data_IF_677464334965
#
_entry.id   IF_677464334965
#
_cell.length_a   1.000
_cell.length_b   1.000
_cell.length_c   1.000
_cell.angle_alpha   90.00
_cell.angle_beta   90.00
_cell.angle_gamma   90.00
#
_symmetry.space_group_name_H-M   'P 1'
#
loop_
_entity.id
_entity.type
_entity.pdbx_description
1 polymer ?
#
# COMPACT_ATOMS: atom_id res chain seq x y z
N UNK A 1 -24.35 8.28 -33.62
CA UNK A 1 -23.28 8.71 -33.64
C UNK A 1 -22.93 10.09 -33.06
N UNK A 2 -22.86 10.40 -31.57
CA UNK A 2 -22.58 11.48 -31.24
C UNK A 2 -20.85 12.35 -31.85
N UNK A 3 -20.74 13.39 -31.66
CA UNK A 3 -19.56 14.52 -32.14
C UNK A 3 -18.78 13.92 -31.05
N UNK A 4 -17.59 13.69 -30.83
CA UNK A 4 -16.45 12.86 -29.97
C UNK A 4 -15.78 13.93 -29.48
N UNK A 5 -15.37 15.31 -30.28
CA UNK A 5 -14.87 16.46 -30.31
C UNK A 5 -15.56 17.70 -30.73
N UNK A 6 -15.35 18.80 -29.87
CA UNK A 6 -16.32 20.06 -30.24
C UNK A 6 -15.47 20.84 -31.52
N UNK A 7 -16.56 21.28 -32.49
CA UNK A 7 -15.83 21.78 -33.70
C UNK A 7 -15.02 23.22 -33.18
N UNK A 8 -13.61 23.21 -33.45
CA UNK A 8 -12.47 24.25 -32.91
C UNK A 8 -11.83 23.84 -31.92
N UNK A 9 -12.10 23.07 -31.21
CA UNK A 9 -11.15 22.34 -30.03
C UNK A 9 -9.84 21.94 -30.92
N UNK A 10 -9.08 21.76 -29.39
CA UNK A 10 -6.91 21.35 -29.22
C UNK A 10 -7.33 20.41 -30.67
N UNK A 11 -7.96 19.26 -29.89
CA UNK A 11 -8.20 18.14 -30.58
C UNK A 11 -8.56 18.10 -31.73
N UNK A 12 -9.50 18.55 -32.24
CA UNK A 12 -10.16 18.73 -33.86
C UNK A 12 -8.91 19.33 -34.44
N UNK A 13 -8.65 20.52 -34.46
CA UNK A 13 -7.30 21.31 -34.96
C UNK A 13 -6.10 20.02 -34.95
N UNK A 14 -6.01 19.43 -33.75
CA UNK A 14 -5.04 18.38 -34.40
C UNK A 14 -5.20 17.16 -35.04
N UNK A 15 -6.24 16.79 -35.16
CA UNK A 15 -6.82 15.80 -35.96
C UNK A 15 -6.68 16.72 -37.48
N UNK A 16 -7.34 17.84 -37.73
CA UNK A 16 -7.14 18.51 -38.75
C UNK A 16 -6.10 18.53 -40.00
N UNK A 17 -4.73 18.99 -38.73
CA UNK A 17 -3.72 19.05 -38.98
C UNK A 17 -2.96 17.83 -39.56
N UNK A 18 -2.93 16.40 -38.71
CA UNK A 18 -2.97 15.92 -39.26
C UNK A 18 -3.23 15.26 -40.57
N UNK A 19 -4.54 15.34 -40.93
CA UNK A 19 -5.25 15.16 -41.78
C UNK A 19 -4.32 16.14 -43.16
N UNK A 20 -4.50 17.19 -42.79
CA UNK A 20 -3.75 17.96 -44.29
C UNK A 20 -1.89 17.47 -44.18
N UNK A 21 -1.45 16.91 -43.04
CA UNK A 21 -0.30 16.49 -43.48
C UNK A 21 0.26 15.25 -44.40
N UNK A 22 -0.93 14.92 -44.71
CA UNK A 22 -1.35 13.26 -44.98
C UNK A 22 -1.23 11.98 -44.49
N UNK A 23 -1.65 12.22 -43.16
CA UNK A 23 -2.19 11.38 -41.85
C UNK A 23 -0.82 10.36 -41.90
N UNK A 24 0.60 11.29 -41.79
CA UNK A 24 1.66 10.14 -41.54
C UNK A 24 1.38 9.25 -39.99
N UNK A 25 2.10 8.04 -40.30
CA UNK A 25 1.83 6.71 -39.76
C UNK A 25 3.67 7.28 -38.87
N UNK A 26 3.48 7.43 -37.83
CA UNK A 26 4.33 6.78 -36.59
C UNK A 26 6.08 6.39 -37.29
N UNK A 27 7.27 6.80 -36.96
CA UNK A 27 8.65 6.01 -37.23
C UNK A 27 8.85 5.37 -36.30
N UNK A 28 9.09 4.07 -36.04
CA UNK A 28 10.44 3.54 -34.69
C UNK A 28 11.42 4.57 -34.25
N UNK A 29 11.89 5.71 -35.18
CA UNK A 29 12.39 6.70 -34.84
C UNK A 29 11.88 7.91 -33.61
N UNK A 30 10.73 7.56 -34.12
CA UNK A 30 10.13 8.82 -32.95
C UNK A 30 10.35 8.84 -31.59
N UNK A 31 10.38 9.93 -30.61
CA UNK A 31 10.32 10.56 -29.22
C UNK A 31 9.62 9.24 -28.61
N UNK A 32 10.02 8.65 -27.80
CA UNK A 32 9.00 7.76 -27.10
C UNK A 32 8.61 8.66 -25.70
N UNK A 33 7.49 8.31 -24.90
CA UNK A 33 7.57 9.00 -23.71
C UNK A 33 8.38 8.07 -22.64
N UNK A 34 9.29 8.86 -22.00
CA UNK A 34 10.14 8.25 -20.90
C UNK A 34 9.68 8.28 -19.49
N UNK A 35 8.90 9.63 -19.02
CA UNK A 35 8.58 9.53 -18.01
C UNK A 35 7.85 10.69 -17.47
N UNK A 36 6.85 10.78 -16.94
CA UNK A 36 6.31 12.78 -16.83
C UNK A 36 6.39 12.74 -14.97
N UNK A 37 6.60 14.35 -14.74
CA UNK A 37 6.81 14.50 -13.37
C UNK A 37 5.33 15.39 -13.24
N UNK A 38 5.01 16.44 -11.61
CA UNK A 38 4.38 17.21 -11.40
C UNK A 38 5.22 17.76 -10.86
N UNK A 39 4.60 19.05 -10.87
CA UNK A 39 5.59 20.44 -9.92
C UNK A 39 4.17 20.92 -9.18
N UNK A 40 4.26 20.95 -7.98
CA UNK A 40 4.77 20.67 -6.41
C UNK A 40 4.37 19.12 -6.81
N UNK A 41 5.26 18.16 -6.29
CA UNK A 41 5.08 16.82 -6.20
C UNK A 41 4.40 16.49 -4.77
N UNK A 42 4.79 17.37 -3.80
CA UNK A 42 3.82 17.55 -2.82
C UNK A 42 3.98 18.78 -1.80
N UNK A 43 2.54 19.02 -0.61
CA UNK A 43 2.49 20.29 -0.45
C UNK A 43 1.36 20.21 0.40
N UNK A 44 1.57 21.20 1.77
CA UNK A 44 0.47 21.23 2.99
C UNK A 44 -0.23 22.60 2.54
N UNK A 45 -1.58 22.49 2.31
CA UNK A 45 -2.17 23.41 1.84
C UNK A 45 -3.47 23.63 3.10
N UNK A 46 -3.56 25.32 3.15
CA UNK A 46 -4.56 25.38 3.84
C UNK A 46 -6.07 24.58 3.30
N UNK A 47 -7.31 24.19 4.92
CA UNK A 47 -8.83 23.86 4.06
C UNK A 47 -9.53 25.05 3.21
N UNK A 48 -10.03 24.50 2.04
CA UNK A 48 -10.17 25.29 1.06
C UNK A 48 -9.21 26.05 -0.11
N UNK A 49 -8.17 25.70 0.38
CA UNK A 49 -7.00 26.56 -0.30
C UNK A 49 -7.19 25.47 -2.04
N UNK A 50 -6.06 26.60 -2.80
CA UNK A 50 -6.04 25.90 -4.24
C UNK A 50 -4.47 25.64 -4.68
N UNK A 51 -4.63 24.68 -5.35
CA UNK A 51 -2.28 24.44 -5.95
C UNK A 51 -3.37 24.14 -7.11
N UNK A 52 -2.43 25.08 -7.98
CA UNK A 52 -2.04 24.53 -9.75
C UNK A 52 -1.03 23.58 -9.80
N UNK A 53 -1.44 22.50 -10.65
CA UNK A 53 -0.39 21.86 -10.48
C UNK A 53 0.20 21.94 -12.26
N UNK A 54 1.98 21.75 -12.60
CA UNK A 54 2.40 21.67 -13.45
C UNK A 54 2.76 20.29 -14.12
N UNK A 55 2.76 20.19 -14.90
CA UNK A 55 2.67 18.17 -15.49
C UNK A 55 3.77 18.44 -16.94
N UNK A 56 5.09 17.85 -17.02
CA UNK A 56 5.86 18.16 -18.03
C UNK A 56 6.58 16.19 -18.24
N UNK A 57 6.77 16.22 -19.18
CA UNK A 57 6.66 14.57 -20.34
C UNK A 57 8.11 15.05 -20.31
N UNK A 58 8.78 13.89 -20.55
CA UNK A 58 10.14 13.88 -21.14
C UNK A 58 10.50 12.73 -21.61
N UNK A 59 11.19 12.93 -23.04
CA UNK A 59 10.92 11.89 -24.12
C UNK A 59 12.31 11.75 -24.51
N UNK A 60 12.58 10.41 -25.27
CA UNK A 60 13.92 9.91 -25.36
C UNK A 60 15.17 10.63 -26.69
N UNK A 61 14.62 11.41 -26.94
CA UNK A 61 15.43 12.20 -27.81
C UNK A 61 15.77 13.85 -26.49
N UNK A 62 15.34 13.36 -25.55
CA UNK A 62 15.54 14.73 -24.46
C UNK A 62 14.74 15.71 -24.60
N UNK A 63 13.58 15.69 -25.41
CA UNK A 63 12.78 16.89 -25.75
C UNK A 63 11.90 17.22 -24.32
N UNK A 64 11.28 18.08 -23.66
CA UNK A 64 10.66 18.53 -23.07
C UNK A 64 9.84 18.59 -23.39
N UNK A 65 8.26 18.66 -22.43
CA UNK A 65 6.87 19.20 -23.17
C UNK A 65 6.09 19.66 -21.64
N UNK A 66 5.58 20.16 -21.68
CA UNK A 66 3.87 20.49 -20.52
C UNK A 66 3.26 20.01 -21.36
N UNK A 67 2.72 19.32 -21.04
CA UNK A 67 1.28 18.13 -20.82
C UNK A 67 0.29 18.71 -20.03
N UNK A 68 0.41 19.71 -18.96
CA UNK A 68 -0.90 19.97 -18.08
C UNK A 68 -2.12 19.93 -18.38
N UNK A 69 -2.63 20.66 -19.91
CA UNK A 69 -3.65 20.64 -20.22
C UNK A 69 -3.97 19.22 -20.94
N UNK A 70 -3.25 18.20 -20.61
CA UNK A 70 -3.80 17.15 -21.79
C UNK A 70 -3.11 16.03 -20.79
N UNK A 71 -2.87 16.08 -19.80
CA UNK A 71 -2.94 15.14 -18.54
C UNK A 71 -4.49 14.75 -18.02
N UNK A 72 -4.64 13.55 -17.45
CA UNK A 72 -5.83 12.95 -16.71
C UNK A 72 -5.48 13.16 -15.66
N UNK A 73 -6.14 13.73 -14.81
CA UNK A 73 -6.34 14.03 -13.09
C UNK A 73 -7.33 12.74 -12.92
N UNK A 74 -7.15 12.23 -11.82
CA UNK A 74 -8.30 11.68 -10.60
C UNK A 74 -7.45 11.85 -9.27
N UNK A 75 -8.28 12.39 -8.51
CA UNK A 75 -8.55 12.39 -6.72
C UNK A 75 -8.69 10.76 -6.07
N UNK A 76 -8.08 10.75 -5.58
CA UNK A 76 -8.29 9.89 -4.70
C UNK A 76 -9.40 9.36 -3.48
N UNK A 77 -9.33 10.76 -3.52
CA UNK A 77 -10.39 11.31 -2.15
C UNK A 77 -11.43 12.92 -2.34
N UNK A 78 -12.19 12.08 -3.49
CA UNK A 78 -13.08 13.37 -3.73
C UNK A 78 -13.77 14.31 -2.55
N UNK A 79 -14.26 13.58 -1.76
CA UNK A 79 -14.46 14.75 -0.43
C UNK A 79 -13.40 15.36 0.29
N UNK A 80 -12.26 15.22 0.05
CA UNK A 80 -11.30 15.91 0.65
C UNK A 80 -10.56 17.17 -0.59
N UNK A 81 -11.29 16.94 -1.65
CA UNK A 81 -10.39 17.69 -2.82
C UNK A 81 -10.59 16.95 -4.16
N UNK A 82 -10.73 17.85 -5.46
CA UNK A 82 -11.10 17.77 -6.56
C UNK A 82 -10.11 18.27 -7.27
N UNK A 83 -10.08 18.10 -8.76
CA UNK A 83 -9.10 18.13 -9.52
C UNK A 83 -9.58 18.65 -10.87
N UNK A 84 -9.39 19.87 -11.37
CA UNK A 84 -9.99 20.18 -12.74
C UNK A 84 -8.90 19.65 -13.90
N UNK A 85 -9.61 19.47 -15.09
CA UNK A 85 -8.68 18.86 -16.66
C UNK A 85 -7.60 19.97 -16.57
N UNK A 86 -7.34 21.16 -15.79
CA UNK A 86 -6.34 22.19 -16.24
C UNK A 86 -5.24 21.82 -14.96
N UNK A 87 -5.56 20.73 -13.92
CA UNK A 87 -4.57 20.40 -13.35
C UNK A 87 -5.00 21.69 -11.74
N UNK A 88 -5.87 22.17 -11.93
CA UNK A 88 -6.43 23.30 -10.16
C UNK A 88 -6.60 22.20 -9.54
N UNK A 89 -5.78 21.55 -8.58
CA UNK A 89 -6.20 21.12 -7.14
C UNK A 89 -7.16 22.07 -6.67
N UNK A 90 -8.43 22.15 -6.05
CA UNK A 90 -9.17 22.64 -4.86
C UNK A 90 -10.02 21.84 -3.81
N UNK A 91 -9.12 22.14 -2.65
CA UNK A 91 -9.28 21.42 -1.58
C UNK A 91 -10.92 22.07 -0.77
N UNK A 92 -11.10 20.84 -0.44
CA UNK A 92 -12.59 21.15 0.28
C UNK A 92 -12.66 21.94 1.83
N UNK A 93 -13.53 22.58 1.92
CA UNK A 93 -13.35 23.40 3.12
C UNK A 93 -13.93 22.28 5.08
N UNK A 94 -13.00 22.24 6.10
CA UNK A 94 -13.81 21.53 7.31
C UNK A 94 -13.24 19.85 7.24
N UNK A 95 -12.11 19.72 5.76
CA UNK A 95 -11.61 17.59 5.85
C UNK A 95 -10.24 18.31 6.36
N UNK A 96 -9.80 17.46 6.63
CA UNK A 96 -8.29 17.33 7.40
C UNK A 96 -7.53 15.70 6.81
N UNK A 97 -6.37 15.84 6.90
CA UNK A 97 -5.76 14.57 6.52
C UNK A 97 -4.68 14.79 5.27
N UNK A 98 -4.40 13.38 4.32
CA UNK A 98 -4.15 13.10 3.36
C UNK A 98 -4.32 13.37 2.42
N UNK A 99 -5.19 13.79 0.68
CA UNK A 99 -5.30 13.22 -0.74
C UNK A 99 -4.08 13.26 -1.62
N UNK A 100 -4.14 12.63 -2.46
CA UNK A 100 -3.42 12.29 -3.65
C UNK A 100 -4.03 12.40 -4.58
N UNK A 101 -3.66 12.90 -5.73
CA UNK A 101 -3.77 13.44 -6.73
C UNK A 101 -3.34 12.56 -7.86
N UNK A 102 -3.32 11.52 -8.90
CA UNK A 102 -2.93 11.38 -9.66
C UNK A 102 -3.01 11.36 -11.09
N UNK A 103 -1.95 11.42 -11.50
CA UNK A 103 -1.79 12.34 -13.00
C UNK A 103 -1.02 10.84 -14.15
N UNK A 104 -1.99 10.70 -15.05
CA UNK A 104 -1.66 10.06 -16.33
C UNK A 104 -1.62 10.69 -17.81
N UNK A 105 -0.71 10.06 -18.50
CA UNK A 105 -0.33 10.86 -19.65
C UNK A 105 0.43 9.52 -20.37
N UNK A 106 -0.36 8.82 -21.35
CA UNK A 106 0.13 7.65 -21.63
C UNK A 106 0.07 6.81 -20.99
N UNK A 107 1.53 5.76 -20.96
CA UNK A 107 1.59 4.90 -20.08
C UNK A 107 2.00 5.23 -18.91
N UNK A 108 2.62 6.32 -18.51
CA UNK A 108 3.26 7.02 -17.74
C UNK A 108 2.32 7.75 -16.79
N UNK A 109 2.27 7.40 -15.27
CA UNK A 109 1.92 7.76 -14.14
C UNK A 109 2.54 8.81 -12.86
N UNK A 110 2.35 9.78 -12.67
CA UNK A 110 2.92 10.88 -11.47
C UNK A 110 1.63 11.03 -10.10
N UNK A 111 1.99 11.10 -8.86
CA UNK A 111 1.18 11.59 -8.32
C UNK A 111 1.49 13.39 -7.57
N UNK A 112 0.57 13.87 -7.14
CA UNK A 112 1.17 14.78 -6.18
C UNK A 112 0.19 14.59 -5.07
N UNK A 113 0.88 15.11 -3.74
CA UNK A 113 0.47 14.42 -2.68
C UNK A 113 0.03 15.95 -2.05
N UNK A 114 -1.26 16.14 -1.27
CA UNK A 114 -2.00 17.45 -0.79
C UNK A 114 -2.07 16.55 0.84
N UNK A 115 -1.84 17.45 1.82
CA UNK A 115 -1.77 17.59 3.11
C UNK A 115 -2.63 18.82 3.60
N UNK A 116 -3.89 18.16 4.15
CA UNK A 116 -4.35 19.59 4.68
C UNK A 116 -4.30 19.68 6.37
N UNK A 117 -3.45 20.19 7.38
CA UNK A 117 -3.39 19.64 8.72
C UNK A 117 -4.40 20.61 9.24
N UNK A 118 -5.55 19.92 10.49
CA UNK A 118 -6.16 19.82 11.06
C UNK A 118 -5.71 21.26 12.05
N UNK A 119 -4.51 21.92 12.09
CA UNK A 119 -3.60 23.10 12.88
C UNK A 119 -3.86 23.12 14.61
N UNK A 120 -3.85 21.82 15.15
CA UNK A 120 -4.18 22.31 16.55
C UNK A 120 -2.36 22.41 16.66
N UNK A 121 -2.24 23.24 17.68
CA UNK A 121 -0.90 23.41 17.93
C UNK A 121 -0.35 22.60 18.76
N UNK A 122 1.03 21.65 18.71
CA UNK A 122 1.15 20.89 19.47
C UNK A 122 2.66 21.18 20.10
N UNK A 123 2.43 20.89 21.67
CA UNK A 123 3.58 20.96 21.92
C UNK A 123 5.13 20.52 22.67
N UNK A 124 4.44 19.10 22.66
CA UNK A 124 5.58 18.10 22.68
C UNK A 124 4.99 16.69 21.71
N UNK A 125 5.91 15.95 21.39
CA UNK A 125 5.81 14.16 21.19
C UNK A 125 6.60 13.63 22.30
N UNK A 126 6.17 12.35 22.25
CA UNK A 126 7.18 11.47 23.68
C UNK A 126 8.39 11.31 22.89
N UNK A 127 9.15 11.08 23.06
CA UNK A 127 10.44 10.68 22.91
C UNK A 127 10.37 9.16 21.53
N UNK A 128 10.41 9.04 20.53
CA UNK A 128 10.71 8.27 19.70
C UNK A 128 11.51 7.11 20.25
N UNK A 129 10.83 5.79 20.37
CA UNK A 129 11.79 4.76 20.99
C UNK A 129 12.45 3.62 19.91
N UNK A 130 11.70 3.89 18.38
CA UNK A 130 12.03 3.11 17.23
C UNK A 130 11.78 3.87 15.79
N UNK A 131 12.48 3.75 14.75
CA UNK A 131 11.95 4.27 13.36
C UNK A 131 10.38 4.67 13.52
N UNK A 132 9.89 3.90 13.56
CA UNK A 132 8.20 3.43 13.21
C UNK A 132 8.15 4.78 14.31
N UNK A 133 7.89 5.18 15.82
CA UNK A 133 7.62 6.33 16.21
C UNK A 133 8.16 7.85 15.52
N UNK A 134 9.76 7.90 15.14
CA UNK A 134 9.79 9.21 14.31
C UNK A 134 9.09 9.31 13.05
N UNK A 135 8.89 8.05 12.39
CA UNK A 135 7.67 8.54 11.22
C UNK A 135 6.44 9.15 11.12
N UNK A 136 5.53 8.17 12.39
CA UNK A 136 5.00 8.62 12.58
C UNK A 136 4.45 10.00 13.73
N UNK A 137 5.69 10.21 14.29
CA UNK A 137 5.28 11.33 15.09
C UNK A 137 5.66 12.37 13.92
N UNK A 138 6.40 12.32 12.93
CA UNK A 138 7.07 13.03 12.37
C UNK A 138 5.68 13.51 11.46
N UNK A 139 4.83 12.51 11.11
CA UNK A 139 3.49 12.80 10.36
C UNK A 139 2.49 13.28 10.93
N UNK A 140 2.10 12.75 12.13
CA UNK A 140 1.23 13.74 12.88
C UNK A 140 1.62 15.20 13.32
N UNK A 141 2.69 15.50 13.67
CA UNK A 141 3.20 16.71 13.69
C UNK A 141 3.15 18.23 12.29
N UNK A 142 3.06 16.51 11.11
CA UNK A 142 2.67 17.36 9.91
C UNK A 142 1.65 17.94 9.78
N UNK A 143 0.55 16.50 10.27
CA UNK A 143 -1.03 17.03 10.33
C UNK A 143 -1.86 17.90 11.14
N UNK A 144 -0.79 18.12 12.30
CA UNK A 144 -1.37 19.17 13.46
C UNK A 144 -1.88 18.28 14.78
N UNK A 145 -1.79 16.76 14.77
CA UNK A 145 -2.90 15.60 15.50
C UNK A 145 -2.02 14.75 16.63
N UNK A 146 -1.97 15.89 17.75
CA UNK A 146 -1.65 15.71 19.15
C UNK A 146 -1.60 13.61 19.13
N UNK A 147 -0.49 13.10 20.07
CA UNK A 147 -0.83 11.64 20.81
C UNK A 147 -1.89 11.15 21.60
N UNK A 148 -2.60 10.65 21.73
CA UNK A 148 -2.46 10.30 23.43
C UNK A 148 -2.42 10.21 24.09
N UNK A 149 -2.47 9.99 25.29
CA UNK A 149 -1.69 9.64 26.70
C UNK A 149 -1.86 8.75 26.19
N UNK A 150 -0.12 7.86 27.09
CA UNK A 150 -0.46 6.02 27.31
C UNK A 150 -1.19 5.78 28.04
N UNK A 151 -1.90 4.35 27.32
CA UNK A 151 -2.71 3.85 28.04
C UNK A 151 -2.42 3.35 29.73
N UNK A 152 -3.48 3.29 30.43
CA UNK A 152 -3.49 2.14 31.75
C UNK A 152 -2.88 0.79 31.48
N UNK A 153 -2.63 0.53 32.75
CA UNK A 153 -1.74 -0.89 32.93
C UNK A 153 -2.48 -1.98 32.27
N UNK A 154 -4.21 -1.92 32.60
CA UNK A 154 -4.97 -2.99 32.21
C UNK A 154 -5.41 -2.92 30.86
N UNK A 155 -5.74 -1.96 30.19
CA UNK A 155 -5.93 -1.28 28.67
C UNK A 155 -4.36 -2.42 28.16
N UNK A 156 -3.52 -2.01 28.80
CA UNK A 156 -2.07 -2.07 28.03
C UNK A 156 -2.13 -3.63 28.11
N UNK A 157 -2.30 -4.33 29.03
CA UNK A 157 -2.10 -6.24 29.78
C UNK A 157 -3.21 -6.94 28.48
N UNK A 158 -5.15 -6.25 28.44
CA UNK A 158 -6.03 -6.49 27.46
C UNK A 158 -5.35 -6.55 26.38
N UNK A 159 -4.69 -4.98 25.62
CA UNK A 159 -4.50 -4.93 24.27
C UNK A 159 -3.67 -6.08 23.54
N UNK A 160 -2.21 -5.98 24.51
CA UNK A 160 -0.77 -6.91 24.35
C UNK A 160 -1.09 -8.26 24.22
N UNK A 161 -2.40 -8.65 24.73
CA UNK A 161 -2.71 -10.21 24.70
C UNK A 161 -3.83 -10.37 23.65
N UNK A 162 -4.57 -9.82 23.23
CA UNK A 162 -4.98 -9.57 22.00
C UNK A 162 -4.70 -9.85 20.66
N UNK A 163 -3.37 -8.53 20.77
CA UNK A 163 -2.60 -8.13 19.35
C UNK A 163 -1.50 -9.50 19.21
N UNK A 164 -0.66 -9.91 20.33
CA UNK A 164 0.19 -10.73 19.98
C UNK A 164 -0.15 -12.56 20.24
N UNK A 165 -0.94 -12.84 21.32
CA UNK A 165 -1.27 -13.89 21.89
C UNK A 165 -3.18 -14.50 21.39
N UNK A 166 -3.37 -13.56 20.50
CA UNK A 166 -5.18 -13.69 20.37
C UNK A 166 -6.08 -14.09 21.14
N UNK A 167 -5.44 -13.94 22.29
CA UNK A 167 -6.36 -14.17 23.78
C UNK A 167 -6.48 -12.98 24.09
N UNK A 168 -7.48 -13.31 25.59
CA UNK A 168 -7.69 -12.47 26.69
C UNK A 168 -6.71 -13.34 27.49
N UNK A 169 -5.99 -12.20 28.38
CA UNK A 169 -5.10 -12.85 29.45
C UNK A 169 -6.09 -13.42 30.75
N UNK A 170 -5.62 -14.29 31.22
CA UNK A 170 -5.86 -15.24 32.56
C UNK A 170 -5.96 -14.24 33.70
N UNK A 171 -6.71 -15.33 34.44
CA UNK A 171 -6.96 -14.53 36.06
C UNK A 171 -5.68 -14.27 36.43
N UNK A 172 -5.15 -15.58 36.30
CA UNK A 172 -3.53 -15.46 37.19
C UNK A 172 -3.03 -14.69 37.06
N UNK A 173 -2.49 -14.31 35.36
CA UNK A 173 -2.27 -13.36 34.56
C UNK A 173 -2.03 -11.76 35.02
N UNK A 174 -3.39 -11.86 34.79
CA UNK A 174 -3.80 -10.33 35.34
C UNK A 174 -3.62 -9.56 36.44
N UNK A 175 -3.42 -10.86 37.83
CA UNK A 175 -3.35 -10.76 39.09
C UNK A 175 -2.00 -10.50 39.17
N UNK A 176 -1.01 -11.32 38.67
CA UNK A 176 0.24 -11.11 38.36
C UNK A 176 0.73 -9.94 38.20
N UNK A 177 0.22 -9.51 36.96
CA UNK A 177 0.84 -8.46 36.05
C UNK A 177 0.59 -6.97 36.57
N UNK A 178 -1.09 -7.13 37.44
CA UNK A 178 -1.57 -5.66 37.75
C UNK A 178 -0.80 -5.30 39.40
N UNK A 179 -0.67 -6.39 40.08
CA UNK A 179 0.21 -6.34 41.33
C UNK A 179 1.78 -6.34 41.33
N UNK A 180 1.60 -6.48 40.13
CA UNK A 180 3.18 -5.75 40.04
C UNK A 180 4.05 -4.29 39.79
N UNK A 181 5.11 -4.00 40.61
CA UNK A 181 5.42 -3.22 40.85
C UNK A 181 6.98 -2.83 39.75
N UNK A 182 7.25 -3.86 39.26
CA UNK A 182 8.06 -3.76 38.80
C UNK A 182 7.93 -2.97 37.35
N UNK A 183 8.85 -1.73 37.07
CA UNK A 183 9.15 -1.09 36.09
C UNK A 183 8.91 -1.31 34.71
N UNK A 184 9.57 -2.63 34.78
CA UNK A 184 10.22 -2.84 33.23
C UNK A 184 8.56 -3.92 32.55
N UNK A 185 7.86 -3.87 33.47
CA UNK A 185 6.18 -5.33 33.36
C UNK A 185 5.92 -5.37 32.15
N UNK A 186 5.81 -4.09 31.60
CA UNK A 186 5.21 -3.91 30.18
C UNK A 186 5.88 -4.63 29.26
N UNK A 187 7.45 -4.54 29.12
CA UNK A 187 8.45 -5.12 28.01
C UNK A 187 8.37 -6.76 28.43
N UNK A 188 8.51 -7.04 29.87
CA UNK A 188 8.31 -8.71 30.07
C UNK A 188 7.56 -8.95 29.90
N UNK A 189 6.42 -8.54 29.34
CA UNK A 189 4.76 -9.40 29.60
C UNK A 189 4.78 -9.44 28.02
N UNK A 190 5.23 -8.40 27.34
CA UNK A 190 5.42 -9.00 25.78
C UNK A 190 6.35 -9.74 25.58
N UNK A 191 7.76 -9.77 25.90
CA UNK A 191 8.45 -11.04 25.98
C UNK A 191 8.10 -12.33 26.08
N UNK A 192 7.26 -12.39 27.15
CA UNK A 192 6.67 -13.44 27.66
C UNK A 192 5.89 -13.83 26.61
N UNK A 193 4.75 -13.18 26.31
CA UNK A 193 4.01 -13.30 25.01
C UNK A 193 4.08 -13.79 23.91
N UNK A 194 5.39 -13.37 22.97
CA UNK A 194 6.45 -13.80 22.52
C UNK A 194 6.88 -14.92 22.35
N UNK A 195 7.42 -15.45 23.15
CA UNK A 195 7.47 -16.94 23.79
C UNK A 195 6.66 -18.17 23.46
N UNK A 196 5.35 -17.68 23.91
CA UNK A 196 4.25 -18.89 24.13
C UNK A 196 3.84 -19.23 22.53
N UNK A 197 2.89 -20.89 22.51
CA UNK A 197 2.37 -21.18 21.49
C UNK A 197 1.24 -20.38 21.02
N UNK A 198 0.52 -19.81 21.89
CA UNK A 198 -0.48 -19.18 21.26
C UNK A 198 -0.30 -18.26 20.36
N UNK A 199 1.23 -17.49 20.42
CA UNK A 199 1.42 -16.18 19.83
C UNK A 199 2.24 -17.37 18.34
N UNK A 200 2.60 -18.19 18.12
CA UNK A 200 2.72 -19.01 17.33
C UNK A 200 1.42 -19.25 16.37
N UNK A 201 0.83 -19.97 16.72
CA UNK A 201 -0.79 -19.86 16.48
C UNK A 201 -1.75 -19.53 16.25
N UNK A 202 -1.51 -18.00 16.24
CA UNK A 202 -2.29 -16.75 16.37
C UNK A 202 -2.15 -16.37 15.26
N UNK A 203 -0.63 -16.05 15.12
CA UNK A 203 -0.29 -15.54 13.75
C UNK A 203 0.11 -16.74 12.50
N UNK A 204 0.10 -17.99 12.83
CA UNK A 204 0.48 -19.15 11.82
C UNK A 204 -1.18 -18.83 11.10
N UNK A 205 -2.51 -18.65 12.18
CA UNK A 205 -3.81 -18.35 11.63
C UNK A 205 -3.97 -17.73 10.65
N UNK A 206 -3.32 -16.69 10.73
CA UNK A 206 -3.43 -15.29 10.57
C UNK A 206 -2.70 -15.51 8.86
N UNK A 207 -1.40 -15.51 8.88
CA UNK A 207 -0.50 -16.25 7.68
C UNK A 207 -1.31 -16.92 6.94
N UNK A 208 -1.98 -18.80 7.32
CA UNK A 208 -2.28 -19.15 6.54
C UNK A 208 -3.60 -18.36 5.63
N UNK A 209 -4.43 -17.89 5.88
CA UNK A 209 -5.19 -16.75 5.34
C UNK A 209 -4.96 -15.97 4.49
N UNK A 210 -3.69 -15.34 5.03
CA UNK A 210 -2.80 -14.41 3.58
C UNK A 210 -2.24 -15.61 2.62
N UNK A 211 -1.57 -16.67 2.92
CA UNK A 211 -1.30 -17.41 2.20
C UNK A 211 -2.29 -18.06 1.42
N UNK A 212 -3.35 -18.16 1.31
CA UNK A 212 -4.38 -18.37 0.87
C UNK A 212 -4.61 -20.21 1.36
N UNK A 213 -4.22 -20.40 2.33
CA UNK A 213 -4.13 -21.92 2.75
C UNK A 213 -5.61 -22.25 2.67
N UNK A 214 -6.26 -22.75 2.20
CA UNK A 214 -7.43 -23.49 2.11
C UNK A 214 -7.62 -24.57 1.87
N UNK A 215 -8.76 -25.51 2.83
CA UNK A 215 -9.51 -26.86 2.20
C UNK A 215 -10.00 -26.60 0.79
N UNK A 216 -9.53 -27.18 -0.39
CA UNK A 216 -10.74 -26.76 -1.56
C UNK A 216 -11.37 -28.35 -1.97
N UNK A 217 -10.59 -29.43 -1.24
CA UNK A 217 -11.80 -30.91 -0.93
C UNK A 217 -11.10 -31.73 -0.21
N UNK A 218 -11.47 -32.89 0.50
CA UNK A 218 -10.96 -33.77 1.62
C UNK A 218 -9.76 -34.01 0.98
N UNK A 219 -9.24 -34.52 -0.24
CA UNK A 219 -8.05 -34.61 -0.55
C UNK A 219 -6.77 -33.70 -0.15
N UNK A 220 -7.14 -33.09 0.12
CA UNK A 220 -6.21 -31.74 0.62
C UNK A 220 -5.81 -31.71 2.11
N UNK A 221 -6.43 -32.28 2.86
CA UNK A 221 -6.39 -31.95 4.29
C UNK A 221 -4.97 -32.09 4.87
N UNK A 222 -4.73 -32.83 4.57
CA UNK A 222 -2.91 -33.36 5.25
C UNK A 222 -2.09 -32.39 4.77
N UNK A 223 -2.19 -31.75 3.57
CA UNK A 223 -1.68 -30.75 3.23
C UNK A 223 -1.79 -29.39 3.53
N UNK A 224 -3.13 -29.04 3.77
CA UNK A 224 -3.09 -28.05 3.96
C UNK A 224 -2.87 -27.98 5.36
N UNK A 225 -3.05 -28.91 6.38
CA UNK A 225 -2.37 -29.21 7.46
C UNK A 225 -0.69 -28.78 8.10
N UNK A 226 -0.35 -30.01 7.26
CA UNK A 226 1.23 -29.96 7.13
C UNK A 226 1.39 -28.25 7.09
N UNK A 227 1.24 -27.62 5.64
CA UNK A 227 1.63 -26.22 5.32
C UNK A 227 1.09 -25.23 7.08
N UNK A 228 0.14 -24.98 7.22
CA UNK A 228 -0.54 -24.50 8.64
C UNK A 228 0.73 -24.80 9.53
N UNK A 229 0.93 -26.14 9.84
CA UNK A 229 2.51 -26.53 11.05
C UNK A 229 3.71 -25.69 10.42
N UNK A 230 3.60 -26.01 9.39
CA UNK A 230 5.23 -25.53 8.61
C UNK A 230 5.62 -23.99 9.04
N UNK A 231 3.77 -23.11 8.50
CA UNK A 231 4.21 -21.72 9.21
C UNK A 231 4.12 -21.39 10.98
N UNK A 232 2.86 -22.26 11.30
CA UNK A 232 3.51 -22.14 13.17
C UNK A 232 4.90 -22.31 13.53
N UNK A 233 5.19 -23.43 13.18
CA UNK A 233 6.94 -24.10 13.30
C UNK A 233 8.08 -22.66 13.25
N UNK A 234 7.78 -22.10 11.69
CA UNK A 234 8.03 -20.83 11.67
C UNK A 234 8.13 -19.63 12.58
N UNK A 235 6.77 -19.41 12.92
CA UNK A 235 6.85 -17.82 14.30
C UNK A 235 7.19 -18.48 15.23
N UNK A 236 6.94 -20.24 15.59
CA UNK A 236 7.63 -20.51 16.75
C UNK A 236 9.03 -20.59 16.87
N UNK A 237 9.70 -20.94 15.91
CA UNK A 237 11.19 -20.10 16.69
C UNK A 237 11.82 -18.80 15.65
N UNK A 238 10.98 -18.38 15.66
CA UNK A 238 11.16 -17.01 15.26
C UNK A 238 11.44 -17.03 14.03
N UNK A 239 11.75 -18.05 13.01
CA UNK A 239 12.39 -17.88 11.69
C UNK A 239 12.41 -16.55 11.06
N UNK A 240 13.79 -15.79 10.40
CA UNK A 240 13.93 -14.77 9.86
C UNK A 240 13.31 -14.62 8.38
N UNK A 241 12.36 -13.45 8.26
CA UNK A 241 11.38 -13.16 7.25
C UNK A 241 12.22 -13.62 6.06
N UNK A 242 13.12 -13.00 5.73
CA UNK A 242 13.94 -13.55 4.39
C UNK A 242 14.34 -15.42 4.20
N UNK A 243 14.64 -16.01 5.23
CA UNK A 243 14.42 -17.37 5.02
C UNK A 243 12.96 -17.70 4.94
N UNK A 244 11.90 -17.14 5.39
CA UNK A 244 10.62 -17.83 5.73
C UNK A 244 10.27 -17.68 3.87
N UNK A 245 10.17 -16.13 3.26
CA UNK A 245 10.11 -16.39 2.27
C UNK A 245 11.24 -16.68 1.34
N UNK A 246 12.22 -16.96 1.31
CA UNK A 246 13.33 -17.82 -0.08
C UNK A 246 12.26 -19.07 0.38
N UNK A 247 12.44 -19.88 1.59
CA UNK A 247 11.96 -21.32 1.39
C UNK A 247 10.48 -21.55 0.94
N UNK A 248 9.39 -20.70 1.27
CA UNK A 248 8.40 -20.39 0.17
C UNK A 248 8.50 -20.14 -1.09
N UNK A 249 9.08 -19.59 -1.52
CA UNK A 249 9.21 -19.02 -3.41
C UNK A 249 9.89 -20.04 -3.77
N UNK A 250 10.82 -20.78 -3.41
CA UNK A 250 11.57 -21.47 -4.11
C UNK A 250 11.13 -23.02 -3.64
N UNK A 251 10.40 -23.32 -2.97
CA UNK A 251 9.30 -24.90 -2.53
C UNK A 251 9.14 -25.60 -3.89
N UNK A 252 9.79 -26.49 -4.00
CA UNK A 252 9.79 -27.86 -4.99
C UNK A 252 9.75 -29.39 -4.14
N UNK A 253 9.12 -30.39 -4.79
CA UNK A 253 8.49 -31.25 -4.66
C UNK A 253 7.87 -32.14 -3.82
N UNK A 254 7.26 -33.01 -3.29
CA UNK A 254 6.06 -33.57 -2.68
C UNK A 254 5.62 -32.69 -1.28
N UNK A 255 4.85 -32.33 -0.95
CA UNK A 255 3.83 -32.04 0.32
C UNK A 255 4.21 -32.23 1.21
N UNK A 256 4.82 -33.94 1.36
CA UNK A 256 5.24 -34.49 2.83
C UNK A 256 6.13 -34.21 3.19
N UNK A 257 7.24 -33.66 2.58
CA UNK A 257 8.73 -33.62 2.38
C UNK A 257 8.93 -32.04 2.71
N UNK A 258 8.35 -31.08 1.70
CA UNK A 258 8.59 -29.77 1.91
C UNK A 258 6.68 -28.86 2.13
N UNK A 259 6.05 -29.06 3.11
CA UNK A 259 5.04 -28.13 3.15
C UNK A 259 4.69 -27.14 2.85
N UNK A 260 5.58 -26.15 2.44
CA UNK A 260 5.59 -25.02 1.58
C UNK A 260 5.31 -24.86 0.22
N UNK A 261 5.65 -25.91 -0.47
CA UNK A 261 4.81 -26.45 -1.71
C UNK A 261 3.39 -26.70 -1.74
N UNK A 262 2.89 -26.68 -0.94
CA UNK A 262 1.21 -26.49 -1.02
C UNK A 262 1.15 -25.37 -1.21
N UNK A 263 1.27 -24.11 -1.00
CA UNK A 263 1.08 -22.68 -1.62
C UNK A 263 1.44 -22.75 -3.12
N UNK A 264 2.27 -23.08 -3.61
CA UNK A 264 1.89 -22.94 -5.42
C UNK A 264 0.36 -23.70 -6.19
N UNK A 265 0.17 -24.88 -4.86
CA UNK A 265 -1.56 -25.40 -5.01
C UNK A 265 -2.72 -24.89 -5.54
N UNK A 266 -2.74 -23.51 -4.24
CA UNK A 266 -3.64 -23.23 -4.34
C UNK A 266 -3.79 -21.73 -5.79
N UNK A 267 -2.39 -20.93 -6.04
CA UNK A 267 -2.55 -20.41 -7.16
C UNK A 267 -1.85 -20.76 -8.12
N UNK A 268 -2.60 -21.36 -9.00
CA UNK A 268 -2.20 -22.24 -10.62
C UNK A 268 -1.83 -21.21 -11.38
N UNK A 269 -2.22 -20.26 -11.53
CA UNK A 269 -2.17 -19.59 -12.46
C UNK A 269 -0.97 -18.86 -12.25
N UNK A 270 0.14 -18.44 -13.33
CA UNK A 270 1.35 -17.72 -13.13
C UNK A 270 0.96 -15.89 -13.12
N UNK A 271 0.03 -15.45 -13.68
CA UNK A 271 -0.04 -13.58 -13.50
C UNK A 271 -0.56 -13.87 -12.03
N UNK A 272 -1.78 -14.36 -11.55
CA UNK A 272 -2.30 -14.49 -10.26
C UNK A 272 -0.86 -14.98 -9.49
N UNK A 273 -0.13 -15.84 -9.55
CA UNK A 273 0.84 -16.01 -8.48
C UNK A 273 1.93 -15.21 -8.52
N UNK A 274 1.80 -14.26 -9.40
CA UNK A 274 3.35 -13.13 -9.66
C UNK A 274 2.33 -11.97 -8.54
N UNK A 275 1.32 -11.70 -8.97
CA UNK A 275 0.74 -11.24 -8.70
C UNK A 275 0.53 -11.26 -6.69
N UNK A 276 0.32 -12.28 -6.67
CA UNK A 276 -0.05 -12.65 -4.96
C UNK A 276 1.53 -12.52 -4.51
N UNK A 277 2.80 -12.61 -5.10
CA UNK A 277 3.92 -12.69 -4.39
C UNK A 277 4.25 -11.48 -4.35
N UNK A 278 4.05 -10.84 -5.25
CA UNK A 278 4.17 -9.04 -5.28
C UNK A 278 3.50 -8.39 -3.76
N UNK A 279 2.02 -8.54 -4.02
CA UNK A 279 1.39 -7.98 -3.08
C UNK A 279 1.13 -8.70 -1.62
N UNK A 280 1.72 -9.80 -1.58
CA UNK A 280 2.05 -10.19 0.27
C UNK A 280 2.78 -10.26 0.50
N UNK A 281 4.32 -10.46 -0.05
CA UNK A 281 5.60 -10.42 0.16
C UNK A 281 5.72 -9.01 -0.15
N UNK A 282 5.61 -8.49 -1.19
CA UNK A 282 6.15 -6.96 -0.84
C UNK A 282 5.75 -6.03 -0.81
N UNK A 283 4.71 -5.91 -0.61
CA UNK A 283 3.13 -4.76 -0.49
C UNK A 283 3.18 -4.09 -1.83
N UNK A 284 3.05 -4.24 -2.97
CA UNK A 284 2.77 -3.77 -4.33
C UNK A 284 2.15 -4.27 -5.02
N UNK A 285 0.79 -3.62 -5.57
CA UNK A 285 0.03 -4.18 -6.54
C UNK A 285 0.20 -4.26 -8.10
N UNK A 286 0.35 -5.39 -8.61
CA UNK A 286 0.68 -5.25 -10.30
C UNK A 286 -0.73 -5.01 -10.67
N UNK A 287 -1.91 -5.31 -10.61
CA UNK A 287 -2.95 -5.15 -10.96
C UNK A 287 -3.32 -4.63 -12.03
N UNK A 288 -2.36 -3.25 -11.64
CA UNK A 288 -3.49 -2.13 -12.62
C UNK A 288 -2.49 -1.73 -13.57
N UNK A 289 -0.87 -2.88 -13.90
CA UNK A 289 0.05 -2.98 -14.80
C UNK A 289 -0.37 -3.89 -15.91
N UNK A 290 -1.11 -4.93 -15.77
CA UNK A 290 -1.59 -6.34 -16.53
C UNK A 290 -3.22 -6.08 -16.96
N UNK A 291 -3.47 -5.16 -17.17
CA UNK A 291 -5.14 -4.61 -17.00
C UNK A 291 -5.02 -4.18 -18.39
N UNK A 292 -4.31 -2.85 -18.30
CA UNK A 292 -3.22 -2.28 -19.60
C UNK A 292 -3.05 -2.99 -20.97
N UNK A 293 -2.34 -4.21 -20.64
CA UNK A 293 -1.40 -5.20 -21.68
C UNK A 293 -2.17 -6.17 -22.55
N UNK A 294 -3.34 -6.42 -21.56
CA UNK A 294 -3.91 -7.73 -22.03
C UNK A 294 -5.10 -6.83 -23.24
N UNK A 295 -5.86 -6.06 -23.15
CA UNK A 295 -6.78 -5.93 -23.73
C UNK A 295 -6.30 -4.93 -25.51
N UNK A 296 -4.48 -4.90 -25.66
CA UNK A 296 -4.02 -3.98 -26.86
C UNK A 296 -3.61 -5.32 -28.03
N UNK A 297 -4.30 -6.24 -27.50
CA UNK A 297 -4.14 -7.43 -28.24
C UNK A 297 -4.74 -8.35 -28.89
N UNK A 298 -6.36 -8.19 -28.94
CA UNK A 298 -7.69 -8.50 -29.89
C UNK A 298 -7.98 -7.28 -31.05
#
# INVERSE_FOLDING_TARGET
GGARFEHDSWDYKAIVRWMEQGMPYGSPDDPTLQKISVFPDSRIVDPGGKQQLAVTAYYSDGSVRDITGIATYESNQKEMGEVDQNGLVTMSVGETGDMAVMIRYQEQVSVFQATIPLGIPIESFPIAKNIIDEKVFSKLKTLGLPTSEICDDSTFLRRTSLDIAGRLPTLEETDKYLNSDNPNKRSEWIDSLLSTTDYAEFFANKWSSILRNKRKADTYTRGTQAFHEWIRQSFHINKPYNQFVAELVTARGEISHNPATAWFRNVTDQKERLQDTAQVLLGVRLQCCLLYTSDAAD
#
